data_IF_441015408564
#
_entry.id   IF_441015408564
#
_cell.length_a   1.000
_cell.length_b   1.000
_cell.length_c   1.000
_cell.angle_alpha   90.00
_cell.angle_beta   90.00
_cell.angle_gamma   90.00
#
_symmetry.space_group_name_H-M   'P 1'
#
loop_
_entity.id
_entity.type
_entity.pdbx_description
1 polymer ?
#
# COMPACT_ATOMS: atom_id res chain seq x y z
N UNK A 1 49.44 39.51 -41.61
CA UNK A 1 48.11 39.01 -41.43
C UNK A 1 47.63 37.73 -41.37
N UNK A 2 46.71 37.59 -40.50
CA UNK A 2 45.77 36.44 -39.51
C UNK A 2 46.71 35.83 -38.60
N UNK A 3 46.01 36.14 -37.45
CA UNK A 3 44.83 35.75 -36.69
C UNK A 3 45.09 34.19 -36.03
N UNK A 4 45.77 34.31 -34.91
CA UNK A 4 45.13 33.56 -33.53
C UNK A 4 43.78 33.41 -33.13
N UNK A 5 42.71 32.30 -33.49
CA UNK A 5 41.85 32.44 -32.66
C UNK A 5 42.00 31.51 -31.40
N UNK A 6 41.14 31.65 -30.70
CA UNK A 6 40.68 31.06 -29.13
C UNK A 6 40.14 29.71 -29.26
N UNK A 7 40.71 28.76 -28.57
CA UNK A 7 40.19 27.55 -28.25
C UNK A 7 39.72 27.52 -26.76
N UNK A 8 39.14 28.14 -26.42
CA UNK A 8 37.92 28.41 -25.22
C UNK A 8 36.85 27.93 -25.17
N UNK A 9 37.17 26.58 -25.19
CA UNK A 9 35.05 25.81 -25.38
C UNK A 9 35.57 24.48 -23.94
N UNK A 10 34.62 24.75 -23.09
CA UNK A 10 33.54 23.76 -22.88
C UNK A 10 34.72 22.63 -21.64
N UNK A 11 34.98 22.97 -20.17
CA UNK A 11 34.89 22.08 -19.59
C UNK A 11 33.41 22.22 -18.65
N UNK A 12 32.86 23.45 -18.36
CA UNK A 12 31.56 23.04 -17.59
C UNK A 12 30.71 22.46 -18.02
N UNK A 13 30.29 22.01 -19.53
CA UNK A 13 28.76 20.99 -19.84
C UNK A 13 28.96 19.62 -19.72
N UNK A 14 30.07 19.25 -19.41
CA UNK A 14 30.46 17.44 -18.97
C UNK A 14 29.93 17.45 -17.64
N UNK A 15 30.11 18.54 -16.80
CA UNK A 15 29.19 18.12 -15.22
C UNK A 15 27.92 18.06 -15.25
N UNK A 16 27.38 18.60 -16.07
CA UNK A 16 25.70 18.73 -15.96
C UNK A 16 25.20 17.63 -16.12
N UNK A 17 25.37 16.55 -17.31
CA UNK A 17 25.11 15.06 -17.53
C UNK A 17 25.34 14.27 -17.08
N UNK A 18 26.23 13.92 -15.86
CA UNK A 18 26.88 12.73 -15.04
C UNK A 18 25.66 13.45 -13.79
N UNK A 19 24.84 14.03 -13.37
CA UNK A 19 24.44 14.13 -12.29
C UNK A 19 23.01 13.95 -12.38
N UNK A 20 22.70 13.72 -13.85
CA UNK A 20 21.22 13.44 -14.14
C UNK A 20 20.96 11.77 -14.36
N UNK A 21 22.05 11.19 -13.92
CA UNK A 21 21.84 10.07 -14.34
C UNK A 21 21.99 8.90 -13.26
N UNK A 22 22.86 9.70 -12.22
CA UNK A 22 23.30 9.12 -11.09
C UNK A 22 21.80 8.67 -10.29
N UNK A 23 21.35 9.45 -10.24
CA UNK A 23 19.66 9.67 -9.06
C UNK A 23 18.65 8.86 -10.08
N UNK A 24 18.51 8.42 -10.56
CA UNK A 24 17.82 6.91 -11.35
C UNK A 24 18.36 5.39 -10.85
N UNK A 25 20.16 5.37 -10.99
CA UNK A 25 20.91 4.31 -11.23
C UNK A 25 20.86 3.78 -9.40
N UNK A 26 21.27 5.03 -8.56
CA UNK A 26 21.13 5.06 -7.17
C UNK A 26 19.55 4.60 -6.30
N UNK A 27 18.53 5.09 -6.90
CA UNK A 27 17.11 4.32 -6.47
C UNK A 27 16.93 2.96 -6.63
N UNK A 28 17.23 2.26 -7.89
CA UNK A 28 17.24 1.34 -8.34
C UNK A 28 17.84 -0.01 -7.32
N UNK A 29 19.72 0.34 -7.04
CA UNK A 29 20.15 -0.09 -6.25
C UNK A 29 19.38 0.23 -4.88
N UNK A 30 18.32 1.20 -4.39
CA UNK A 30 18.47 1.70 -2.66
C UNK A 30 16.96 0.42 -2.76
N UNK A 31 16.39 -0.08 -3.57
CA UNK A 31 15.15 -0.92 -3.19
C UNK A 31 15.18 -2.55 -3.08
N UNK A 32 14.44 -2.70 -1.92
CA UNK A 32 14.76 -4.17 -1.18
C UNK A 32 14.20 -4.96 -2.05
N UNK A 33 15.00 -6.42 -2.44
CA UNK A 33 14.42 -7.57 -2.61
C UNK A 33 12.85 -8.02 -2.53
N UNK A 34 12.24 -7.60 -1.36
CA UNK A 34 11.33 -7.75 -0.82
C UNK A 34 10.11 -6.31 -2.08
N UNK A 35 10.66 -5.85 -2.55
CA UNK A 35 9.10 -4.98 -3.42
C UNK A 35 9.76 -5.64 -5.13
N UNK A 36 10.87 -6.61 -5.31
CA UNK A 36 10.91 -7.03 -6.47
C UNK A 36 10.30 -8.32 -6.15
N UNK A 37 9.11 -8.42 -5.87
CA UNK A 37 7.75 -9.58 -6.19
C UNK A 37 7.34 -9.70 -7.34
N UNK A 38 7.45 -10.93 -7.72
CA UNK A 38 6.40 -11.24 -9.23
C UNK A 38 5.10 -10.86 -9.06
N UNK A 39 4.51 -10.33 -9.52
CA UNK A 39 2.92 -9.30 -9.53
C UNK A 39 1.92 -10.24 -10.21
N UNK A 40 1.24 -10.20 -10.15
CA UNK A 40 -0.32 -11.22 -11.29
C UNK A 40 0.14 -11.33 -12.27
N UNK A 41 0.39 -12.35 -13.05
CA UNK A 41 0.65 -12.72 -14.69
C UNK A 41 -0.29 -11.64 -15.38
N UNK A 42 -1.59 -11.99 -15.09
CA UNK A 42 -2.95 -11.14 -15.77
C UNK A 42 -2.52 -9.56 -15.92
N UNK A 43 -1.98 -9.16 -14.95
CA UNK A 43 -1.97 -7.46 -14.61
C UNK A 43 -0.57 -6.97 -15.04
N UNK A 44 0.40 -7.99 -14.73
CA UNK A 44 2.21 -7.71 -15.37
C UNK A 44 2.49 -8.92 -15.90
N UNK A 45 2.87 -8.29 -17.14
CA UNK A 45 3.53 -9.22 -18.29
C UNK A 45 4.45 -8.79 -19.21
N UNK A 46 4.89 -9.88 -19.83
CA UNK A 46 6.26 -9.43 -20.82
C UNK A 46 6.03 -9.15 -22.16
N UNK A 47 6.03 -8.04 -22.68
CA UNK A 47 5.91 -7.27 -24.14
C UNK A 47 6.66 -8.31 -24.73
N UNK A 48 5.64 -7.89 -25.93
CA UNK A 48 5.86 -9.13 -26.83
C UNK A 48 6.88 -8.46 -28.19
N UNK A 49 7.82 -8.79 -28.64
CA UNK A 49 9.06 -8.13 -29.18
C UNK A 49 9.04 -8.91 -30.79
N UNK A 50 9.16 -8.21 -31.20
CA UNK A 50 8.89 -8.83 -32.95
C UNK A 50 9.89 -7.74 -33.74
N UNK A 51 10.48 -8.88 -34.20
CA UNK A 51 11.30 -8.19 -35.37
C UNK A 51 10.63 -7.06 -36.77
N UNK A 52 10.35 -5.93 -36.96
CA UNK A 52 9.95 -5.43 -38.01
C UNK A 52 11.50 -5.11 -39.03
N UNK A 53 11.22 -4.97 -39.93
CA UNK A 53 11.36 -4.04 -41.01
C UNK A 53 12.78 -2.84 -41.04
N UNK A 54 12.09 -2.48 -39.56
CA UNK A 54 12.66 -0.90 -39.49
C UNK A 54 13.41 -1.10 -37.98
N UNK A 55 13.45 -2.30 -37.28
CA UNK A 55 14.42 -2.55 -36.30
C UNK A 55 13.31 -3.77 -35.35
N UNK A 56 14.03 -3.85 -34.34
CA UNK A 56 13.40 -4.95 -32.94
C UNK A 56 13.18 -3.64 -32.11
N UNK A 57 11.71 -4.09 -31.39
CA UNK A 57 10.87 -3.44 -30.95
C UNK A 57 10.25 -4.49 -30.48
N UNK A 58 10.06 -3.91 -28.60
CA UNK A 58 8.82 -5.17 -27.72
C UNK A 58 7.66 -3.80 -27.31
N UNK A 59 6.55 -4.39 -27.47
CA UNK A 59 5.32 -3.57 -27.21
C UNK A 59 4.63 -4.35 -26.29
N UNK A 60 3.77 -3.29 -25.59
CA UNK A 60 2.90 -3.78 -24.48
C UNK A 60 1.49 -3.65 -25.50
N UNK A 61 0.71 -5.31 -25.57
CA UNK A 61 -0.46 -5.29 -25.60
C UNK A 61 -2.03 -4.39 -25.55
N UNK A 62 -3.03 -4.27 -25.99
CA UNK A 62 -3.76 -3.10 -26.15
C UNK A 62 -4.35 -3.02 -24.15
N UNK A 63 -4.32 -2.06 -23.74
CA UNK A 63 -4.60 -1.80 -22.17
C UNK A 63 -3.17 -2.16 -21.38
N UNK A 64 -2.13 -2.51 -21.67
CA UNK A 64 -1.43 -2.54 -20.72
C UNK A 64 -0.14 -1.07 -21.49
N UNK A 65 0.77 -0.66 -20.11
CA UNK A 65 1.77 0.01 -20.49
C UNK A 65 2.86 -0.19 -20.06
N UNK A 66 4.20 0.19 -20.75
CA UNK A 66 4.94 0.01 -19.79
C UNK A 66 5.97 0.44 -18.80
N UNK A 67 5.82 0.17 -17.69
CA UNK A 67 6.67 0.27 -16.20
C UNK A 67 8.41 0.90 -16.47
N UNK A 68 9.12 0.34 -17.48
CA UNK A 68 10.63 0.21 -17.23
C UNK A 68 11.03 -1.04 -17.05
N UNK A 69 10.26 -1.78 -16.20
CA UNK A 69 10.16 -3.16 -16.38
C UNK A 69 9.54 -4.20 -17.16
N UNK A 70 8.56 -4.34 -17.06
CA UNK A 70 6.84 -5.29 -17.28
C UNK A 70 6.31 -4.10 -18.05
N UNK A 71 5.32 -5.02 -18.54
CA UNK A 71 4.23 -4.54 -19.08
C UNK A 71 2.79 -4.32 -18.09
N UNK A 72 2.46 -3.07 -17.55
CA UNK A 72 1.52 -3.51 -16.64
C UNK A 72 0.06 -2.92 -17.22
N UNK A 73 -0.90 -3.35 -16.40
CA UNK A 73 -2.33 -3.51 -16.76
C UNK A 73 -2.68 -1.71 -16.61
N UNK A 74 -3.07 -1.17 -17.54
CA UNK A 74 -3.78 0.70 -16.96
C UNK A 74 -4.86 0.30 -16.00
N UNK A 75 -5.69 -1.11 -15.69
CA UNK A 75 -6.40 -1.27 -15.00
C UNK A 75 -5.81 -1.02 -13.45
N UNK A 76 -4.47 -1.35 -13.21
CA UNK A 76 -4.09 -1.11 -12.12
C UNK A 76 -3.99 0.72 -11.44
N UNK A 77 -3.92 1.55 -12.00
CA UNK A 77 -3.98 2.54 -12.21
C UNK A 77 -5.46 2.88 -11.52
N UNK A 78 -6.20 2.96 -10.45
CA UNK A 78 -7.93 2.41 -10.22
C UNK A 78 -7.59 2.57 -9.09
N UNK A 79 -8.84 3.55 -8.47
CA UNK A 79 -9.28 3.54 -7.29
C UNK A 79 -10.90 3.02 -6.77
N UNK A 80 -11.23 2.12 -5.55
CA UNK A 80 -12.57 2.00 -5.51
C UNK A 80 -13.08 3.34 -4.35
N UNK A 81 -14.43 3.28 -5.14
CA UNK A 81 -14.94 4.73 -4.37
C UNK A 81 -16.14 3.91 -3.81
N UNK A 82 -16.38 4.72 -2.58
CA UNK A 82 -17.44 4.48 -1.54
C UNK A 82 -18.28 5.07 -1.08
N UNK A 83 -19.31 5.58 -1.91
CA UNK A 83 -20.25 7.17 -2.26
C UNK A 83 -21.17 6.92 -1.04
N UNK A 84 -21.60 5.91 -0.99
CA UNK A 84 -22.88 5.56 -0.03
C UNK A 84 -22.45 4.30 1.85
N UNK A 85 -22.93 5.05 2.95
CA UNK A 85 -23.11 3.79 3.54
C UNK A 85 -24.10 2.59 3.59
N UNK A 86 -23.81 1.89 2.38
CA UNK A 86 -24.73 0.53 2.16
C UNK A 86 -23.83 -0.33 2.87
N UNK A 87 -24.53 -1.81 2.86
CA UNK A 87 -24.12 -3.13 2.98
C UNK A 87 -23.20 -3.65 2.09
N UNK A 88 -23.88 -2.95 0.87
CA UNK A 88 -23.52 -3.82 -0.76
C UNK A 88 -21.82 -2.78 -0.80
N UNK A 89 -21.77 -1.65 -0.13
CA UNK A 89 -20.41 -1.04 -0.21
C UNK A 89 -18.88 -1.71 0.22
N UNK A 90 -18.98 -2.33 -0.65
CA UNK A 90 -17.19 -3.36 -0.16
C UNK A 90 -16.61 -3.90 -1.10
N UNK A 91 -15.34 -3.91 -0.96
CA UNK A 91 -14.54 -5.10 -1.76
C UNK A 91 -13.99 -6.29 -0.81
N UNK A 92 -14.32 -7.26 -1.30
CA UNK A 92 -13.65 -8.85 -0.41
C UNK A 92 -12.50 -9.37 -1.35
N UNK A 93 -11.73 -10.14 -0.37
CA UNK A 93 -11.08 -10.91 -0.90
C UNK A 93 -11.34 -12.32 0.06
N UNK A 94 -11.72 -13.36 -0.27
CA UNK A 94 -12.07 -14.61 0.21
C UNK A 94 -11.19 -15.69 -0.16
N UNK A 95 -10.96 -16.37 0.62
CA UNK A 95 -10.34 -17.56 1.19
C UNK A 95 -8.65 -17.70 0.01
N UNK A 96 -8.00 -17.02 0.72
CA UNK A 96 -6.30 -17.17 0.88
C UNK A 96 -5.86 -17.39 2.13
N UNK A 97 -5.65 -18.77 1.77
CA UNK A 97 -4.55 -19.48 2.84
C UNK A 97 -3.45 -18.40 3.29
N UNK A 98 -3.78 -17.96 2.51
CA UNK A 98 -1.72 -17.24 3.15
C UNK A 98 -1.76 -15.61 3.84
N UNK A 99 -2.97 -14.51 3.76
CA UNK A 99 -2.84 -13.22 3.97
C UNK A 99 -2.38 -12.55 4.67
N UNK A 100 -2.26 -13.57 6.11
CA UNK A 100 -1.02 -13.55 7.11
C UNK A 100 0.48 -14.07 6.89
N UNK A 101 1.55 -13.94 7.12
CA UNK A 101 2.89 -14.53 7.26
C UNK A 101 3.02 -15.25 8.42
N UNK A 102 3.26 -16.46 8.89
CA UNK A 102 3.69 -17.09 9.74
C UNK A 102 4.54 -16.13 10.60
N UNK A 103 5.19 -15.68 9.93
CA UNK A 103 6.28 -14.38 11.00
C UNK A 103 5.78 -13.31 11.28
N UNK A 104 5.58 -12.83 12.03
CA UNK A 104 4.78 -11.26 12.39
C UNK A 104 5.58 -10.16 11.22
N UNK A 105 6.55 -10.39 11.00
CA UNK A 105 6.87 -9.56 10.12
C UNK A 105 5.87 -9.22 8.53
N UNK A 106 5.37 -8.00 8.70
CA UNK A 106 5.05 -7.83 7.26
C UNK A 106 4.58 -5.67 7.22
N UNK A 107 3.92 -6.00 6.21
CA UNK A 107 3.40 -4.43 5.64
C UNK A 107 2.45 -4.44 4.87
N UNK A 108 1.66 -3.09 5.24
CA UNK A 108 -0.05 -2.99 4.98
C UNK A 108 0.45 -1.41 4.40
N UNK A 109 0.23 -1.37 2.82
CA UNK A 109 0.08 0.07 2.13
C UNK A 109 -1.28 -0.07 1.73
N UNK A 110 -1.61 1.47 1.24
CA UNK A 110 -2.97 2.26 0.62
C UNK A 110 -2.19 3.51 0.63
N UNK A 111 -3.54 3.82 -0.60
CA UNK A 111 -3.68 5.15 -0.57
C UNK A 111 -5.32 5.33 -0.01
N UNK A 112 -5.19 6.63 0.68
CA UNK A 112 -7.10 6.74 0.86
C UNK A 112 -7.30 8.31 0.40
N UNK A 113 -8.17 8.45 0.89
CA UNK A 113 -8.88 9.94 0.11
C UNK A 113 -10.17 10.28 0.70
N UNK A 114 -10.18 10.60 2.43
CA UNK A 114 -11.51 10.77 2.94
C UNK A 114 -12.34 11.79 2.14
N UNK A 115 -13.72 11.96 2.12
CA UNK A 115 -14.69 12.59 1.29
C UNK A 115 -15.16 13.91 2.59
N UNK A 116 -15.08 13.21 4.11
CA UNK A 116 -15.46 14.12 5.54
C UNK A 116 -14.70 13.67 6.07
N UNK A 117 -14.23 14.70 6.79
CA UNK A 117 -13.50 14.35 8.17
C UNK A 117 -14.14 14.00 9.63
N UNK A 118 -15.94 14.47 9.41
CA UNK A 118 -16.53 14.46 10.53
C UNK A 118 -17.39 12.92 10.65
N UNK A 119 -16.83 12.20 9.81
CA UNK A 119 -17.76 10.97 9.42
C UNK A 119 -16.65 9.31 10.06
N UNK A 120 -17.04 8.83 10.74
CA UNK A 120 -16.06 7.39 11.21
C UNK A 120 -16.38 5.99 10.06
N UNK A 121 -15.94 5.92 9.63
CA UNK A 121 -15.62 4.43 8.55
C UNK A 121 -14.05 3.79 8.86
N UNK A 122 -14.52 2.39 8.18
CA UNK A 122 -13.95 1.30 8.66
C UNK A 122 -12.63 1.25 6.79
N UNK A 123 -11.25 1.62 6.86
CA UNK A 123 -11.00 1.41 5.70
C UNK A 123 -10.66 -0.05 4.51
N UNK A 124 -9.64 -0.57 6.34
CA UNK A 124 -9.83 -2.08 5.83
C UNK A 124 -9.96 -2.98 7.46
N UNK A 125 -10.76 -4.13 7.08
CA UNK A 125 -10.99 -5.28 8.03
C UNK A 125 -10.37 -6.49 7.31
N UNK A 126 -9.91 -7.05 8.30
CA UNK A 126 -9.23 -8.39 8.38
C UNK A 126 -9.97 -9.38 9.35
N UNK A 127 -10.77 -10.02 9.01
CA UNK A 127 -11.75 -11.68 9.60
C UNK A 127 -10.50 -12.96 9.75
N UNK A 128 -10.83 -13.48 11.00
CA UNK A 128 -10.53 -14.58 11.08
C UNK A 128 -11.46 -15.32 11.89
N UNK A 129 -11.61 -16.52 10.79
CA UNK A 129 -12.45 -17.62 11.14
C UNK A 129 -14.00 -17.46 11.74
N UNK A 130 -14.43 -16.40 10.89
CA UNK A 130 -16.39 -16.44 11.39
C UNK A 130 -16.41 -15.54 12.50
N UNK A 131 -15.26 -15.49 13.48
CA UNK A 131 -15.05 -14.37 14.44
C UNK A 131 -15.20 -12.74 14.05
N UNK A 132 -15.10 -11.46 15.41
CA UNK A 132 -14.93 -9.96 14.17
C UNK A 132 -13.19 -9.90 13.74
N UNK A 133 -13.28 -8.07 14.04
CA UNK A 133 -11.93 -8.46 13.04
C UNK A 133 -10.86 -8.80 13.92
N UNK A 134 -9.84 -9.06 13.13
CA UNK A 134 -8.16 -9.92 13.59
C UNK A 134 -7.47 -8.61 13.79
N UNK A 135 -7.40 -7.92 12.26
CA UNK A 135 -7.17 -6.00 12.75
C UNK A 135 -7.68 -5.60 11.84
N UNK A 136 -7.96 -4.09 12.04
CA UNK A 136 -8.69 -3.16 11.60
C UNK A 136 -8.27 -2.13 11.72
N UNK A 137 -7.94 -1.14 9.96
CA UNK A 137 -7.43 0.28 10.00
C UNK A 137 -9.19 1.05 9.56
N UNK A 138 -9.18 1.89 10.72
CA UNK A 138 -10.47 3.27 10.41
C UNK A 138 -9.86 4.29 10.41
N UNK A 139 -10.90 5.31 10.53
CA UNK A 139 -10.81 6.94 10.64
C UNK A 139 -11.79 7.00 11.75
N UNK A 140 -11.89 7.81 12.79
CA UNK A 140 -12.69 8.32 13.23
C UNK A 140 -13.10 10.02 13.28
N UNK A 141 -14.63 10.15 12.80
CA UNK A 141 -14.22 11.82 12.65
C UNK A 141 -14.66 12.39 13.99
N UNK A 142 -15.24 11.48 15.48
CA UNK A 142 -15.04 12.47 16.02
C UNK A 142 -13.88 13.08 17.20
N UNK A 143 -12.96 12.42 16.82
CA UNK A 143 -11.54 12.59 17.52
C UNK A 143 -10.63 13.15 16.48
N UNK A 144 -10.91 13.03 14.79
CA UNK A 144 -9.93 13.44 13.52
C UNK A 144 -8.97 12.32 13.73
N UNK A 145 -8.60 11.14 13.96
CA UNK A 145 -7.67 10.37 13.93
C UNK A 145 -8.05 9.17 13.10
N UNK A 146 -7.01 8.45 12.96
CA UNK A 146 -6.39 6.93 12.29
C UNK A 146 -6.88 5.99 13.01
N UNK A 147 -6.77 4.92 13.39
CA UNK A 147 -6.84 4.08 14.01
C UNK A 147 -6.26 2.58 13.59
N UNK A 148 -5.19 2.20 14.35
CA UNK A 148 -4.99 0.65 14.30
C UNK A 148 -4.87 0.09 14.90
N UNK A 149 -6.30 -1.59 14.78
CA UNK A 149 -6.08 -2.21 16.11
C UNK A 149 -5.98 -3.10 15.58
N UNK A 150 -5.17 -4.27 16.77
CA UNK A 150 -5.29 -5.89 16.23
C UNK A 150 -5.96 -6.34 17.60
N UNK A 151 -6.40 -7.79 17.42
CA UNK A 151 -7.16 -8.61 18.39
C UNK A 151 -6.41 -9.87 18.40
N UNK A 152 -6.52 -10.45 19.43
CA UNK A 152 -5.83 -11.79 20.11
C UNK A 152 -6.50 -12.71 19.80
N UNK A 153 -6.37 -13.47 19.54
CA UNK A 153 -7.13 -14.85 18.90
C UNK A 153 -8.12 -15.63 20.31
N UNK A 154 -7.66 -15.43 21.47
CA UNK A 154 -8.28 -16.12 22.75
C UNK A 154 -9.48 -14.63 22.61
N UNK A 155 -9.93 -13.56 22.17
CA UNK A 155 -10.61 -12.59 22.62
C UNK A 155 -11.85 -12.54 21.19
N UNK A 156 -11.52 -13.09 19.85
CA UNK A 156 -12.37 -12.94 18.80
C UNK A 156 -13.89 -13.86 19.05
N UNK A 157 -14.60 -12.87 19.03
CA UNK A 157 -16.16 -13.30 19.27
C UNK A 157 -16.89 -13.17 20.68
N UNK A 158 -15.86 -12.57 21.47
CA UNK A 158 -16.46 -11.75 22.77
C UNK A 158 -17.01 -10.79 22.53
N UNK A 159 -18.56 -10.20 23.23
CA UNK A 159 -18.34 -8.98 22.92
C UNK A 159 -17.84 -8.07 24.24
N UNK A 160 -17.66 -6.80 23.79
CA UNK A 160 -17.21 -5.71 24.53
C UNK A 160 -15.43 -5.86 25.03
N UNK A 161 -14.69 -6.88 24.33
CA UNK A 161 -13.29 -7.39 24.57
C UNK A 161 -12.66 -6.05 23.61
N UNK A 162 -11.48 -5.15 24.36
CA UNK A 162 -10.65 -4.46 24.08
C UNK A 162 -9.58 -5.07 23.39
N UNK A 163 -9.39 -3.99 21.92
CA UNK A 163 -7.99 -4.49 21.23
C UNK A 163 -6.73 -4.97 21.80
N UNK A 164 -5.92 -5.91 21.64
CA UNK A 164 -4.66 -6.46 22.11
C UNK A 164 -3.48 -5.21 21.61
N UNK A 165 -3.54 -4.60 20.81
CA UNK A 165 -2.90 -3.29 20.42
C UNK A 165 -3.98 -2.52 19.56
N UNK A 166 -3.93 -1.41 19.64
CA UNK A 166 -4.46 -0.27 19.70
C UNK A 166 -3.37 1.15 19.49
N UNK A 167 -3.55 1.61 17.98
CA UNK A 167 -2.61 3.05 17.91
C UNK A 167 -3.45 3.33 17.46
N UNK A 168 -3.16 5.06 17.38
CA UNK A 168 -4.36 6.16 16.87
C UNK A 168 -3.34 7.06 16.91
N UNK A 169 -3.53 7.82 15.25
CA UNK A 169 -2.60 8.69 15.26
C UNK A 169 -3.45 9.87 14.21
N UNK A 170 -2.85 11.32 14.46
CA UNK A 170 -3.31 12.46 13.29
C UNK A 170 -2.13 12.18 12.15
N UNK A 171 -2.67 13.16 10.93
CA UNK A 171 -2.39 13.64 9.84
C UNK A 171 -2.11 14.55 10.29
N UNK A 172 -1.04 15.86 9.96
CA UNK A 172 -1.60 17.20 10.34
C UNK A 172 -2.07 17.76 8.77
N UNK A 173 -2.63 18.71 8.87
CA UNK A 173 -2.75 19.51 7.63
C UNK A 173 -3.93 18.48 7.13
N UNK A 174 -4.87 17.43 7.95
CA UNK A 174 -5.73 16.34 7.04
C UNK A 174 -6.87 17.23 6.29
N UNK A 175 -6.88 17.24 5.07
CA UNK A 175 -7.85 17.82 4.32
C UNK A 175 -8.72 16.45 3.67
N UNK A 176 -10.18 17.12 3.27
CA UNK A 176 -10.88 15.78 2.48
C UNK A 176 -10.63 16.11 1.22
N UNK A 177 -10.34 14.84 0.40
CA UNK A 177 -10.79 14.79 -1.21
C UNK A 177 -9.29 15.05 -1.32
N UNK A 178 -8.23 14.74 -0.40
CA UNK A 178 -6.67 15.01 -0.78
C UNK A 178 -6.47 13.44 -0.51
N UNK A 179 -5.53 12.75 -1.54
CA UNK A 179 -4.51 11.76 -1.33
C UNK A 179 -3.64 11.40 -0.33
N UNK A 180 -3.87 10.48 0.42
CA UNK A 180 -2.69 10.30 1.64
C UNK A 180 -2.33 8.79 1.49
N UNK A 181 -1.20 8.53 1.17
CA UNK A 181 -0.40 7.23 1.71
C UNK A 181 0.14 6.88 2.91
N UNK A 182 -1.02 5.77 3.35
CA UNK A 182 -0.60 5.44 4.63
C UNK A 182 0.31 3.50 4.48
N UNK A 183 1.52 3.61 5.07
CA UNK A 183 1.84 2.29 5.67
C UNK A 183 2.78 2.15 6.77
N UNK A 184 1.62 0.39 7.12
CA UNK A 184 1.85 0.09 8.15
C UNK A 184 3.09 -1.10 8.36
N UNK A 185 3.83 -1.01 8.74
CA UNK A 185 5.44 -1.93 8.95
C UNK A 185 5.52 -2.44 10.50
N UNK A 186 5.45 -4.22 10.46
CA UNK A 186 5.78 -4.54 11.78
C UNK A 186 6.86 -5.25 11.78
N UNK A 187 7.87 -5.19 12.69
CA UNK A 187 9.22 -6.16 12.92
C UNK A 187 9.44 -7.19 14.02
N UNK A 188 9.06 -8.00 13.47
CA UNK A 188 9.33 -9.03 15.05
C UNK A 188 10.94 -9.71 14.87
N UNK A 189 11.92 -9.22 16.36
CA UNK A 189 12.80 -9.63 16.72
C UNK A 189 13.16 -10.96 17.33
N UNK A 190 14.00 -11.10 16.33
CA UNK A 190 14.23 -12.67 16.58
C UNK A 190 14.68 -13.56 18.07
N UNK A 191 15.32 -12.78 18.69
CA UNK A 191 15.62 -13.22 19.67
C UNK A 191 14.62 -13.29 21.07
N UNK A 192 13.63 -11.97 21.63
CA UNK A 192 12.76 -11.94 22.23
C UNK A 192 11.20 -12.09 22.05
N UNK A 193 11.45 -12.08 20.30
CA UNK A 193 10.02 -12.30 20.23
C UNK A 193 9.45 -10.53 20.17
N UNK A 194 9.49 -9.79 21.01
CA UNK A 194 8.56 -8.46 20.38
C UNK A 194 9.09 -7.68 19.35
N UNK A 195 8.03 -6.98 19.12
CA UNK A 195 7.80 -6.26 17.42
C UNK A 195 8.03 -5.24 17.83
N UNK A 196 8.43 -4.25 16.91
CA UNK A 196 8.59 -2.64 16.51
C UNK A 196 7.43 -2.59 15.25
N UNK A 197 6.76 -1.77 15.72
CA UNK A 197 5.70 -0.95 14.79
C UNK A 197 5.87 0.12 14.12
N UNK A 198 5.96 0.25 12.92
CA UNK A 198 5.94 1.94 12.52
C UNK A 198 4.86 2.67 11.52
N UNK A 199 4.34 3.21 11.69
CA UNK A 199 3.12 4.06 10.38
C UNK A 199 3.65 4.81 9.65
N UNK A 200 3.85 5.04 8.33
CA UNK A 200 4.65 5.98 8.16
C UNK A 200 3.39 6.67 6.70
N UNK A 201 3.66 8.11 6.93
CA UNK A 201 2.53 9.04 6.60
C UNK A 201 3.12 9.70 5.37
N UNK A 202 2.68 9.85 3.84
CA UNK A 202 3.17 10.53 2.81
C UNK A 202 1.84 11.34 2.26
N UNK A 203 1.65 12.89 2.74
CA UNK A 203 0.73 13.78 2.20
C UNK A 203 0.59 13.65 0.40
N UNK A 204 -0.82 14.22 0.01
CA UNK A 204 -1.18 14.63 -1.54
C UNK A 204 0.36 15.34 -2.01
N UNK A 205 0.66 14.76 -3.25
CA UNK A 205 1.83 15.70 -3.78
C UNK A 205 1.10 17.01 -4.34
N UNK A 206 2.00 18.05 -3.85
CA UNK A 206 1.64 19.26 -3.99
C UNK A 206 3.33 19.81 -4.42
N UNK A 207 3.80 20.09 -5.62
CA UNK A 207 5.09 20.41 -5.76
C UNK A 207 6.09 19.58 -6.57
N UNK A 208 6.75 19.88 -6.81
CA UNK A 208 8.54 19.54 -8.09
C UNK A 208 8.96 18.56 -7.21
N UNK A 209 8.57 18.59 -5.84
CA UNK A 209 9.96 17.74 -4.71
C UNK A 209 9.72 16.63 -4.22
N UNK A 210 10.83 15.49 -4.14
CA UNK A 210 10.63 14.23 -4.04
C UNK A 210 9.76 13.88 -3.00
N UNK A 211 8.76 13.05 -2.98
CA UNK A 211 7.97 12.68 -2.02
C UNK A 211 8.87 12.08 -0.54
N UNK A 212 9.17 12.86 0.22
CA UNK A 212 9.57 12.79 1.81
C UNK A 212 8.24 11.69 2.61
N UNK A 213 8.26 10.98 2.94
CA UNK A 213 7.76 10.10 4.10
C UNK A 213 7.79 11.83 4.79
N UNK A 214 6.43 12.41 5.50
CA UNK A 214 6.62 13.36 6.34
C UNK A 214 6.87 13.27 7.74
N UNK A 215 6.20 12.03 8.20
CA UNK A 215 6.17 11.86 9.43
C UNK A 215 6.24 9.87 9.37
N UNK A 216 6.62 9.35 10.63
CA UNK A 216 6.98 8.14 11.22
C UNK A 216 6.50 8.10 12.58
N UNK A 217 5.59 7.25 12.85
CA UNK A 217 5.10 7.01 14.17
C UNK A 217 5.47 5.59 14.53
N UNK A 218 6.14 5.13 15.51
CA UNK A 218 6.60 3.74 16.10
C UNK A 218 6.37 3.20 17.48
N UNK A 219 6.41 2.60 17.44
CA UNK A 219 6.43 1.92 19.20
C UNK A 219 6.56 0.16 19.09
N UNK A 220 6.35 -0.74 20.15
CA UNK A 220 6.83 -1.75 20.45
C UNK A 220 5.34 -2.88 20.91
N UNK A 221 5.92 -4.24 20.62
CA UNK A 221 4.83 -5.42 20.88
C UNK A 221 3.45 -5.43 20.93
N UNK A 222 2.77 -5.49 19.63
CA UNK A 222 1.66 -5.63 18.65
C UNK A 222 1.12 -6.72 19.33
N UNK A 223 1.98 -7.84 19.64
CA UNK A 223 1.15 -9.20 20.05
C UNK A 223 2.20 -10.10 20.24
N UNK A 224 2.19 -11.07 20.92
CA UNK A 224 2.85 -12.85 21.35
C UNK A 224 2.23 -13.21 20.73
N UNK A 225 2.29 -14.32 20.27
CA UNK A 225 1.88 -15.62 20.27
C UNK A 225 0.32 -15.93 19.20
N UNK A 226 -0.10 -15.11 18.07
CA UNK A 226 -1.30 -15.57 17.60
C UNK A 226 -0.52 -16.36 16.24
N UNK A 227 -1.69 -17.51 16.17
CA UNK A 227 -1.14 -18.55 15.07
C UNK A 227 -2.30 -18.63 14.02
N UNK A 228 -1.86 -18.41 12.35
CA UNK A 228 -2.60 -18.55 11.60
C UNK A 228 -3.57 -18.97 11.30
N UNK A 229 -5.22 -18.29 11.01
CA UNK A 229 -6.63 -18.85 10.80
C UNK A 229 -6.23 -19.90 9.58
N UNK A 230 -7.29 -20.59 9.40
CA UNK A 230 -7.36 -21.85 8.66
C UNK A 230 -8.44 -20.63 7.55
N UNK A 231 -9.32 -19.83 7.56
CA UNK A 231 -9.65 -18.96 6.68
C UNK A 231 -9.97 -17.55 7.21
N UNK A 232 -9.11 -16.71 6.25
CA UNK A 232 -8.99 -15.28 6.06
C UNK A 232 -9.83 -14.88 5.73
N UNK A 233 -10.91 -13.40 5.30
CA UNK A 233 -11.67 -12.79 4.80
C UNK A 233 -11.37 -11.26 4.60
N UNK A 234 -10.51 -10.53 3.81
CA UNK A 234 -10.27 -9.38 3.75
C UNK A 234 -11.15 -7.95 3.25
N UNK A 235 -11.93 -7.20 3.66
CA UNK A 235 -12.57 -6.51 3.44
C UNK A 235 -12.44 -4.86 3.38
N UNK A 236 -12.66 -4.16 2.11
CA UNK A 236 -12.11 -2.92 2.04
C UNK A 236 -13.81 -2.45 2.36
N UNK A 237 -13.95 -0.93 2.94
CA UNK A 237 -14.40 0.06 2.72
C UNK A 237 -15.94 -0.67 3.85
N UNK A 238 -15.68 -1.39 4.77
CA UNK A 238 -15.90 -2.03 5.84
C UNK A 238 -15.74 -2.66 7.06
N UNK A 239 -16.40 -2.64 7.83
CA UNK A 239 -15.82 -3.56 9.14
C UNK A 239 -16.23 -4.65 9.05
N UNK A 240 -15.05 -6.12 9.62
CA UNK A 240 -15.92 -7.45 9.48
C UNK A 240 -17.38 -7.77 10.04
N UNK A 241 -17.65 -8.20 9.08
CA UNK A 241 -19.47 -8.61 9.11
C UNK A 241 -19.45 -9.51 10.76
N UNK A 242 -20.47 -9.25 11.25
CA UNK A 242 -20.73 -9.93 12.56
C UNK A 242 -21.19 -11.70 12.46
N UNK A 243 -21.34 -12.27 13.45
CA UNK A 243 -21.72 -13.86 13.03
C UNK A 243 -22.63 -13.80 12.75
N UNK A 244 -23.42 -13.13 12.16
CA UNK A 244 -24.75 -13.40 11.41
C UNK A 244 -24.43 -12.76 10.06
N UNK A 245 -23.35 -12.35 9.36
CA UNK A 245 -22.63 -12.29 8.33
C UNK A 245 -23.33 -10.76 7.86
N UNK A 246 -23.62 -9.74 9.10
CA UNK A 246 -24.01 -8.39 8.60
C UNK A 246 -23.51 -7.70 8.90
N UNK A 247 -23.06 -6.14 8.17
CA UNK A 247 -22.13 -5.46 8.54
C UNK A 247 -23.01 -4.15 9.08
N UNK A 248 -22.27 -3.31 9.96
CA UNK A 248 -22.45 -2.46 10.64
C UNK A 248 -22.86 -1.16 9.55
N UNK A 249 -23.55 -0.59 9.23
CA UNK A 249 -23.40 0.96 8.47
C UNK A 249 -22.92 1.88 9.13
N UNK A 250 -22.80 2.05 10.53
CA UNK A 250 -22.24 2.86 11.07
C UNK A 250 -20.68 3.29 11.06
N UNK A 251 -20.15 1.83 10.67
CA UNK A 251 -18.39 2.20 10.19
C UNK A 251 -18.33 1.59 8.60
N UNK A 252 -19.05 1.79 7.80
CA UNK A 252 -18.92 1.88 6.64
C UNK A 252 -18.27 3.12 6.23
N UNK A 253 -17.31 2.99 5.49
CA UNK A 253 -16.28 3.97 4.91
C UNK A 253 -16.93 4.77 4.04
N UNK A 254 -16.51 6.37 3.58
CA UNK A 254 -17.13 7.01 2.88
C UNK A 254 -15.98 7.67 2.26
N UNK A 255 -15.16 7.39 1.29
CA UNK A 255 -13.63 7.86 0.58
C UNK A 255 -13.41 6.58 -0.63
N UNK A 256 -12.10 7.12 -1.04
CA UNK A 256 -11.66 6.05 -2.35
C UNK A 256 -10.37 5.61 -1.24
N UNK A 257 -10.15 4.13 -1.74
CA UNK A 257 -9.07 3.80 -1.55
C UNK A 257 -8.03 3.04 -2.66
N UNK A 258 -6.82 2.91 -3.09
CA UNK A 258 -6.68 2.81 -4.06
C UNK A 258 -4.86 2.13 -3.42
N UNK A 259 -4.23 1.33 -4.71
CA UNK A 259 -3.30 0.46 -4.27
C UNK A 259 -3.13 -0.12 -3.06
N UNK A 260 -3.93 -0.47 -2.68
CA UNK A 260 -3.74 -1.73 -1.22
C UNK A 260 -3.23 -2.97 -1.72
N UNK A 261 -2.15 -3.14 -0.71
CA UNK A 261 -0.88 -4.17 -0.86
C UNK A 261 -0.49 -4.48 0.40
N UNK A 262 -0.32 -5.92 0.62
CA UNK A 262 0.22 -6.57 1.60
C UNK A 262 1.67 -7.07 1.20
N UNK A 263 2.60 -7.20 2.33
CA UNK A 263 3.90 -8.13 1.93
C UNK A 263 3.91 -8.67 3.26
N UNK A 264 4.75 -10.39 3.83
CA UNK A 264 5.16 -10.81 4.35
C UNK A 264 6.72 -10.11 4.90
N UNK A 265 6.91 -9.20 4.82
CA UNK A 265 8.11 -8.72 4.91
C UNK A 265 7.98 -7.10 5.81
N UNK A 266 8.48 -6.73 6.56
CA UNK A 266 8.98 -5.52 6.82
C UNK A 266 9.79 -5.05 5.89
N UNK A 267 8.73 -3.48 4.88
CA UNK A 267 9.95 -2.96 4.50
C UNK A 267 10.08 -1.93 5.20
N UNK A 268 11.66 -1.24 4.48
CA UNK A 268 12.07 0.08 4.89
C UNK A 268 11.50 1.29 4.87
N UNK A 269 12.13 2.01 5.14
CA UNK A 269 11.93 3.56 5.17
C UNK A 269 11.67 3.89 3.92
N UNK A 270 12.63 4.03 3.21
CA UNK A 270 12.89 3.54 1.41
C UNK A 270 12.09 3.01 0.38
N UNK A 271 11.56 1.66 0.74
CA UNK A 271 10.66 0.74 0.61
C UNK A 271 9.23 1.54 0.37
N UNK A 272 9.17 1.91 1.37
CA UNK A 272 8.22 2.69 1.92
C UNK A 272 7.98 3.86 1.24
N UNK A 273 8.96 4.67 1.12
CA UNK A 273 8.58 5.90 -0.21
C UNK A 273 8.55 5.79 -1.67
N UNK A 274 9.61 4.62 -1.89
CA UNK A 274 9.64 4.56 -3.63
C UNK A 274 8.02 4.08 -3.48
N UNK A 275 7.17 3.57 -2.98
CA UNK A 275 6.10 3.05 -2.84
C UNK A 275 5.15 4.43 -3.08
N UNK A 276 5.39 5.22 -2.28
CA UNK A 276 4.11 6.32 -1.93
C UNK A 276 4.74 7.61 -3.69
N UNK A 277 5.63 7.32 -4.49
CA UNK A 277 5.83 7.73 -4.93
C UNK A 277 5.81 7.03 -6.65
N UNK A 278 5.55 5.90 -6.76
CA UNK A 278 5.86 4.78 -7.78
C UNK A 278 4.33 5.11 -8.70
N UNK A 279 4.59 6.43 -9.45
CA UNK A 279 3.69 6.50 -10.58
C UNK A 279 3.49 5.69 -11.83
N UNK A 280 4.39 4.68 -12.21
CA UNK A 280 4.68 3.40 -13.07
C UNK A 280 4.02 2.10 -12.53
N UNK A 281 3.54 2.10 -11.47
CA UNK A 281 3.40 0.56 -10.73
C UNK A 281 3.88 -0.98 -10.97
N UNK A 282 5.07 -0.46 -10.38
CA UNK A 282 6.16 -0.90 -10.54
C UNK A 282 5.84 -2.40 -9.19
N UNK A 283 5.03 -1.83 -8.49
CA UNK A 283 5.50 -2.87 -7.33
C UNK A 283 4.21 -3.27 -7.21
N UNK A 284 4.16 -4.38 -5.95
CA UNK A 284 2.86 -5.34 -6.21
C UNK A 284 3.05 -6.47 -4.19
N UNK A 285 1.57 -6.32 -3.76
CA UNK A 285 2.41 -7.07 -2.77
C UNK A 285 2.09 -8.26 -2.92
N UNK A 286 3.29 -9.65 -2.08
CA UNK A 286 3.57 -10.39 -1.93
C UNK A 286 2.42 -11.55 -1.58
N UNK A 287 1.26 -10.98 -0.16
CA UNK A 287 0.50 -11.86 0.30
C UNK A 287 -1.18 -11.21 0.01
N UNK A 288 -0.79 -9.66 -0.45
CA UNK A 288 -1.91 -9.18 -0.96
C UNK A 288 -1.81 -8.14 -1.92
N UNK A 289 -2.39 -8.09 -3.44
CA UNK A 289 -2.09 -7.25 -4.17
C UNK A 289 -3.20 -6.37 -4.67
N UNK A 290 -3.02 -5.35 -4.97
CA UNK A 290 -4.26 -4.76 -5.49
C UNK A 290 -4.99 -5.24 -6.39
N UNK A 291 -4.16 -5.96 -7.69
CA UNK A 291 -4.92 -6.52 -8.61
C UNK A 291 -5.85 -7.75 -8.38
N UNK A 292 -5.49 -8.51 -6.80
CA UNK A 292 -6.87 -9.80 -6.18
C UNK A 292 -7.83 -8.97 -6.10
N UNK A 293 -8.03 -7.78 -5.50
CA UNK A 293 -9.32 -6.83 -5.33
C UNK A 293 -10.43 -7.11 -6.48
N UNK A 294 -9.57 -6.94 -7.86
CA UNK A 294 -10.43 -7.00 -8.94
C UNK A 294 -11.20 -7.97 -9.41
N UNK A 295 -10.58 -9.24 -8.93
CA UNK A 295 -11.12 -10.71 -9.42
C UNK A 295 -12.38 -10.73 -8.29
N UNK A 296 -12.21 -10.09 -7.04
CA UNK A 296 -12.80 -10.02 -5.64
C UNK A 296 -14.07 -9.28 -5.33
N UNK A 297 -14.45 -8.49 -6.17
CA UNK A 297 -15.61 -7.07 -5.70
C UNK A 297 -16.43 -7.74 -5.96
N UNK A 298 -17.20 -7.95 -4.97
CA UNK A 298 -18.65 -8.21 -4.91
C UNK A 298 -18.89 -7.58 -4.01
N UNK A 299 -20.18 -6.46 -4.33
CA UNK A 299 -20.94 -5.29 -3.94
C UNK A 299 -22.09 -5.11 -4.64
#
# INVERSE_FOLDING_TARGET
MASLLSIGVNLLTVLCCLACTTESLEFETAISDALKTECHADFYCRPECLDRPDGYYCECGPGFMWNSYTCVSLAVDSSMVFSNRANASYAVINNRTKILPKQYNFTIALFVKLFHLNETGTLFSLRKDSHGNYVRIWYSGSDRRFHIEAYSELQIGRTNEAPQFSFSFKIDNLRPREWYHLAWTNLMHPRNRSTDWKVYITPPQGGTLPPKIKRSVGGSNIAEGATLPNRTELYLGQNSPNASNHFDMRFAFLGEISHFNMWNETLTREDVAALATDDKHRFCGNQVEWSDLRYGTRG
#
